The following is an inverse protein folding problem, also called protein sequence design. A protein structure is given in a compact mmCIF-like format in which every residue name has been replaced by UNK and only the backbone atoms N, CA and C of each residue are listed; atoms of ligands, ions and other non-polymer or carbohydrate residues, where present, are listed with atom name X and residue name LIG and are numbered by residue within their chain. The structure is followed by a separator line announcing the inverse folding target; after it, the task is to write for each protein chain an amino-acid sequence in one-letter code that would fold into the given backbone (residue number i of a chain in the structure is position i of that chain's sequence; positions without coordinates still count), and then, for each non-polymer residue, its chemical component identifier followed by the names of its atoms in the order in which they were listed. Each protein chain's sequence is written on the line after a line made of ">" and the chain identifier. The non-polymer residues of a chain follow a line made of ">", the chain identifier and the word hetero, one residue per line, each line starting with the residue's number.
data_IF_877515648425
#
_entry.id   IF_877515648425
#
_cell.length_a   1.000
_cell.length_b   1.000
_cell.length_c   1.000
_cell.angle_alpha   90.00
_cell.angle_beta   90.00
_cell.angle_gamma   90.00
#
_symmetry.space_group_name_H-M   'P 1'
#
loop_
_entity.id
_entity.type
_entity.pdbx_description
1 polymer ?
#
# COMPACT_ATOMS: atom_id res chain seq x y z
N UNK A 1 0.10 -17.72 28.83
CA UNK A 1 0.29 -16.07 29.32
C UNK A 1 1.81 -15.99 29.67
N UNK A 2 2.72 -15.09 28.65
CA UNK A 2 3.87 -15.62 29.78
C UNK A 2 3.96 -13.89 30.45
N UNK A 3 4.55 -13.54 31.58
CA UNK A 3 4.45 -12.38 32.44
C UNK A 3 5.48 -11.56 31.80
N UNK A 4 5.05 -10.33 32.25
CA UNK A 4 5.40 -9.10 31.05
C UNK A 4 6.51 -9.04 31.87
N UNK A 5 7.66 -8.91 31.19
CA UNK A 5 9.22 -8.82 31.55
C UNK A 5 9.20 -7.40 32.56
N UNK A 6 9.59 -7.69 33.68
CA UNK A 6 9.67 -6.61 34.60
C UNK A 6 11.56 -5.95 34.75
N UNK A 7 11.03 -4.93 34.59
CA UNK A 7 12.89 -3.94 34.72
C UNK A 7 12.80 -3.36 35.75
N UNK A 8 13.77 -3.41 36.96
CA UNK A 8 14.20 -2.52 37.63
C UNK A 8 15.35 -1.74 37.30
N UNK A 9 15.44 -0.13 37.94
CA UNK A 9 16.59 0.15 37.76
C UNK A 9 17.24 0.13 38.96
N UNK A 10 18.61 -0.18 38.28
CA UNK A 10 19.58 -0.55 40.05
C UNK A 10 20.31 0.49 40.07
N UNK A 11 20.54 0.91 39.38
CA UNK A 11 21.78 2.13 39.69
C UNK A 11 21.66 3.70 38.56
N UNK A 12 22.04 4.36 39.31
CA UNK A 12 21.90 6.06 38.37
C UNK A 12 23.25 6.39 37.75
N UNK A 13 23.09 6.63 36.48
CA UNK A 13 24.56 6.94 35.35
C UNK A 13 23.96 8.95 34.76
N UNK A 14 25.54 9.36 35.02
CA UNK A 14 24.82 10.17 34.18
C UNK A 14 24.80 9.95 32.73
N UNK A 15 23.44 10.80 31.86
CA UNK A 15 23.50 10.35 30.35
C UNK A 15 24.41 10.62 29.86
N UNK A 16 24.86 9.57 28.77
CA UNK A 16 25.91 9.85 27.90
C UNK A 16 25.46 10.85 27.02
N UNK A 17 26.57 11.63 26.25
CA UNK A 17 26.53 12.94 25.38
C UNK A 17 25.86 12.49 24.53
N UNK A 18 25.74 11.23 23.79
CA UNK A 18 24.71 11.13 22.57
C UNK A 18 23.21 11.36 22.58
N UNK A 19 22.75 10.93 24.37
CA UNK A 19 21.43 10.60 24.95
C UNK A 19 20.74 12.12 24.82
N UNK A 20 21.80 13.27 24.90
CA UNK A 20 21.54 14.93 25.16
C UNK A 20 20.82 15.32 23.99
N UNK A 21 22.35 14.51 23.16
CA UNK A 21 21.75 15.18 21.59
C UNK A 21 20.69 14.69 21.11
N UNK A 22 20.66 13.65 21.18
CA UNK A 22 18.93 12.68 20.62
C UNK A 22 17.81 13.81 21.21
N UNK A 23 17.61 13.60 22.50
CA UNK A 23 16.74 14.26 23.35
C UNK A 23 16.95 16.03 22.24
N UNK A 24 17.68 16.84 22.07
CA UNK A 24 17.55 18.12 21.54
C UNK A 24 17.37 17.87 20.04
N UNK A 25 17.47 17.09 19.28
CA UNK A 25 16.87 16.71 17.90
C UNK A 25 15.64 16.06 18.22
N UNK A 26 14.72 15.62 19.66
CA UNK A 26 13.64 15.14 19.25
C UNK A 26 12.97 16.90 19.58
N UNK A 27 13.37 17.42 20.56
CA UNK A 27 12.79 19.05 20.57
C UNK A 27 12.80 20.14 19.47
N UNK A 28 14.12 20.05 18.32
CA UNK A 28 13.92 20.78 17.44
C UNK A 28 12.89 19.79 16.38
N UNK A 29 12.48 18.56 16.25
CA UNK A 29 11.44 18.05 15.72
C UNK A 29 10.26 18.45 16.20
N UNK A 30 10.33 18.63 17.11
CA UNK A 30 8.53 18.89 17.99
C UNK A 30 8.46 20.03 17.37
N UNK A 31 9.49 21.29 17.74
CA UNK A 31 8.80 22.52 16.65
C UNK A 31 8.74 22.65 15.32
N UNK A 32 10.10 21.86 14.41
CA UNK A 32 9.16 21.99 13.17
C UNK A 32 8.82 21.11 12.44
N UNK A 33 7.93 19.85 13.00
CA UNK A 33 6.60 19.51 12.90
C UNK A 33 5.43 20.16 12.66
N UNK A 34 5.33 21.29 14.08
CA UNK A 34 4.28 22.07 14.37
C UNK A 34 4.34 23.34 13.02
N UNK A 35 5.45 24.01 12.93
CA UNK A 35 5.92 24.72 11.82
C UNK A 35 5.54 24.16 10.17
N UNK A 36 5.50 22.90 10.18
CA UNK A 36 5.26 22.48 9.13
C UNK A 36 4.20 22.49 8.81
N UNK A 37 3.42 21.59 9.64
CA UNK A 37 1.58 21.80 9.55
C UNK A 37 1.08 23.38 9.10
N UNK A 38 1.46 24.37 10.36
CA UNK A 38 0.93 25.12 10.17
C UNK A 38 1.32 26.08 8.62
N UNK A 39 2.26 25.91 7.88
CA UNK A 39 2.58 25.96 6.68
C UNK A 39 2.37 25.94 5.73
N UNK A 40 2.17 23.98 5.51
CA UNK A 40 1.41 23.44 4.79
C UNK A 40 -0.16 23.26 4.49
N UNK A 41 -0.70 23.36 5.89
CA UNK A 41 -1.74 22.84 6.24
C UNK A 41 -2.92 24.38 6.22
N UNK A 42 -4.07 24.43 6.03
CA UNK A 42 -5.45 25.23 6.87
C UNK A 42 -5.98 24.91 7.92
N UNK A 43 -6.06 25.88 8.57
CA UNK A 43 -6.88 25.47 9.96
C UNK A 43 -7.38 24.59 10.14
N UNK A 44 -7.69 23.71 9.06
CA UNK A 44 -8.97 22.87 9.87
C UNK A 44 -8.12 21.49 9.32
N UNK A 45 -6.66 21.56 8.84
CA UNK A 45 -6.14 20.23 8.71
C UNK A 45 -5.84 20.31 6.95
N UNK A 46 -6.81 20.39 6.36
CA UNK A 46 -6.88 20.00 4.91
C UNK A 46 -5.66 21.04 4.32
N UNK A 47 -4.49 19.96 3.23
CA UNK A 47 -3.57 20.44 2.48
C UNK A 47 -3.66 22.16 1.80
N UNK A 48 -2.63 22.75 1.74
CA UNK A 48 -2.70 24.01 0.92
C UNK A 48 -2.23 23.69 -0.56
N UNK A 49 -3.21 22.75 -1.04
CA UNK A 49 -3.13 21.78 -2.60
C UNK A 49 -4.42 23.00 -3.09
N UNK A 50 -4.26 22.37 -4.68
CA UNK A 50 -5.12 22.11 -5.73
C UNK A 50 -6.85 22.27 -5.16
N UNK A 51 -7.78 22.67 -5.79
CA UNK A 51 -9.07 23.07 -5.78
C UNK A 51 -9.57 21.66 -6.17
N UNK A 52 -9.35 20.87 -6.83
CA UNK A 52 -9.27 19.71 -7.74
C UNK A 52 -8.69 18.56 -8.15
N UNK A 53 -8.37 17.31 -8.35
CA UNK A 53 -7.55 16.58 -8.63
C UNK A 53 -8.20 15.07 -9.34
N UNK A 54 -7.49 15.20 -10.62
CA UNK A 54 -7.79 13.99 -11.30
C UNK A 54 -6.78 12.68 -11.28
N UNK A 55 -7.69 11.84 -11.94
CA UNK A 55 -6.80 10.49 -12.08
C UNK A 55 -6.75 9.54 -10.85
N UNK A 56 -6.80 8.55 -10.66
CA UNK A 56 -6.38 7.73 -9.45
C UNK A 56 -5.99 7.72 -8.11
N UNK A 57 -4.17 8.83 -8.65
CA UNK A 57 -3.05 8.79 -8.37
C UNK A 57 -3.27 9.68 -7.09
N UNK A 58 -2.47 10.00 -6.49
CA UNK A 58 -1.87 10.64 -5.55
C UNK A 58 -2.46 11.27 -3.85
N UNK A 59 -3.17 10.09 -3.77
CA UNK A 59 -3.80 10.26 -2.41
C UNK A 59 -2.59 9.97 -1.21
N UNK A 60 -1.87 8.96 -1.41
CA UNK A 60 -0.65 8.49 -1.05
C UNK A 60 0.73 9.56 -0.73
N UNK A 61 0.84 10.08 -1.65
CA UNK A 61 1.59 11.40 -1.29
C UNK A 61 0.92 12.32 -0.27
N UNK A 62 -0.19 12.82 0.11
CA UNK A 62 -0.99 13.49 0.91
C UNK A 62 -0.76 12.62 2.14
N UNK A 63 -1.13 11.42 2.49
CA UNK A 63 -0.77 10.31 3.86
C UNK A 63 0.36 10.40 3.94
N UNK A 64 1.44 10.66 3.06
CA UNK A 64 2.57 10.54 3.41
C UNK A 64 3.41 12.06 3.78
N UNK A 65 2.86 13.01 3.67
CA UNK A 65 3.49 14.18 4.49
C UNK A 65 3.26 13.97 5.62
N UNK A 66 2.68 13.12 6.20
CA UNK A 66 2.38 13.19 7.59
C UNK A 66 2.61 11.45 7.86
N UNK A 67 2.94 10.25 7.16
CA UNK A 67 2.96 9.28 8.10
C UNK A 67 4.17 8.83 9.30
N UNK A 68 5.47 9.82 8.99
CA UNK A 68 6.28 9.96 9.95
C UNK A 68 6.05 9.99 11.36
N UNK A 69 5.09 11.34 11.32
CA UNK A 69 4.32 11.86 13.04
C UNK A 69 4.19 10.44 13.97
N UNK A 70 3.29 9.80 14.04
CA UNK A 70 2.98 8.76 14.40
C UNK A 70 4.47 8.57 15.25
N UNK A 71 5.13 7.66 13.97
CA UNK A 71 6.40 6.90 14.35
C UNK A 71 7.10 8.01 15.12
N UNK A 72 7.58 9.21 14.51
CA UNK A 72 8.49 10.13 15.90
C UNK A 72 7.88 9.95 17.21
N UNK A 73 6.27 10.41 17.49
CA UNK A 73 5.63 10.26 18.65
C UNK A 73 6.36 8.95 19.57
N UNK A 74 6.79 7.92 19.09
CA UNK A 74 6.76 6.41 19.27
C UNK A 74 8.21 6.39 19.71
N UNK A 75 8.96 7.45 18.98
CA UNK A 75 10.99 7.61 19.56
C UNK A 75 10.62 8.97 20.73
N UNK A 76 9.29 9.48 20.71
CA UNK A 76 9.51 9.95 22.20
C UNK A 76 9.53 11.16 21.85
N UNK A 77 8.88 11.68 20.84
CA UNK A 77 8.40 13.24 20.28
C UNK A 77 7.02 13.84 21.31
N UNK A 78 6.63 14.85 20.89
CA UNK A 78 5.35 15.40 21.79
C UNK A 78 4.26 14.93 21.11
N UNK A 79 3.14 14.51 22.51
CA UNK A 79 2.09 14.67 22.52
C UNK A 79 0.84 15.45 21.58
N UNK A 80 1.46 17.15 21.16
CA UNK A 80 1.08 17.60 20.37
C UNK A 80 1.65 17.23 18.74
N UNK A 81 2.44 16.36 18.39
CA UNK A 81 2.88 15.78 17.33
C UNK A 81 1.78 14.86 16.88
N UNK A 82 1.58 14.05 18.34
CA UNK A 82 0.98 12.64 17.86
C UNK A 82 -1.00 13.45 17.66
N UNK A 83 -1.15 14.41 18.14
CA UNK A 83 -2.56 15.25 18.33
C UNK A 83 -2.61 15.54 16.32
N UNK A 84 -1.46 16.45 15.80
CA UNK A 84 -1.36 16.38 14.96
C UNK A 84 -1.42 15.59 13.91
N UNK A 85 -0.57 14.41 14.05
CA UNK A 85 -1.02 13.25 13.17
C UNK A 85 -2.47 12.69 12.73
N UNK A 86 -3.26 12.66 13.98
CA UNK A 86 -4.31 11.95 13.94
C UNK A 86 -5.43 13.03 13.05
N UNK A 87 -5.24 14.77 13.33
CA UNK A 87 -5.75 15.66 12.30
C UNK A 87 -5.95 15.40 11.38
N UNK A 88 -4.46 15.06 11.02
CA UNK A 88 -3.85 15.82 9.13
C UNK A 88 -4.55 14.28 9.14
N UNK A 89 -4.66 12.88 9.22
CA UNK A 89 -5.10 11.80 8.60
C UNK A 89 -6.27 12.23 8.66
N UNK A 90 -7.09 12.17 9.28
CA UNK A 90 -8.67 12.93 9.02
C UNK A 90 -9.05 13.50 8.25
N UNK A 91 -8.24 14.79 8.26
CA UNK A 91 -8.14 16.04 7.23
C UNK A 91 -7.71 15.45 5.56
N UNK A 92 -6.99 14.75 5.37
CA UNK A 92 -6.88 14.38 4.36
C UNK A 92 -7.24 13.55 3.82
N UNK A 93 -7.88 12.60 4.66
CA UNK A 93 -9.11 11.20 4.20
C UNK A 93 -10.26 11.89 4.05
N UNK A 94 -10.67 13.61 4.63
CA UNK A 94 -11.81 14.18 3.82
C UNK A 94 -11.27 14.67 2.67
N UNK A 95 -10.42 15.33 2.75
CA UNK A 95 -10.07 16.39 1.29
C UNK A 95 -10.18 15.14 -0.04
N UNK A 96 -8.96 14.28 -0.05
CA UNK A 96 -9.37 12.99 -0.79
C UNK A 96 -10.51 12.50 -1.38
N UNK A 97 -11.50 12.53 -0.21
CA UNK A 97 -12.67 12.06 -0.20
C UNK A 97 -13.93 12.85 -1.93
N UNK A 98 -13.59 14.15 -1.22
CA UNK A 98 -14.06 15.11 -1.95
C UNK A 98 -13.59 15.02 -3.13
N UNK A 99 -12.31 14.72 -3.34
CA UNK A 99 -11.43 14.57 -5.16
C UNK A 99 -11.85 13.10 -5.61
N UNK A 100 -12.25 12.57 -4.47
CA UNK A 100 -13.11 11.23 -4.90
C UNK A 100 -12.25 10.62 -5.07
N UNK A 101 -10.91 10.42 -4.96
CA UNK A 101 -9.80 9.09 -4.90
C UNK A 101 -10.24 8.67 -3.75
N UNK A 102 -10.48 8.77 -2.71
CA UNK A 102 -10.86 8.18 -1.47
C UNK A 102 -12.44 7.81 -1.50
N UNK A 103 -12.66 6.62 -0.63
CA UNK A 103 -14.18 6.00 -0.48
C UNK A 103 -14.57 5.58 0.82
N UNK A 104 -14.78 5.28 1.34
CA UNK A 104 -14.84 4.42 2.93
C UNK A 104 -13.85 4.92 3.67
N UNK A 105 -13.22 6.05 3.29
CA UNK A 105 -11.84 6.18 4.23
C UNK A 105 -10.29 5.39 3.76
N UNK A 106 -10.81 4.45 2.52
CA UNK A 106 -10.09 3.64 1.87
C UNK A 106 -9.77 4.16 0.43
N UNK A 107 -8.98 4.34 -0.64
CA UNK A 107 -8.49 4.27 -1.86
C UNK A 107 -9.91 3.74 -2.39
N UNK A 108 -10.49 3.93 -3.36
CA UNK A 108 -11.11 3.72 -4.19
C UNK A 108 -10.96 2.54 -4.78
N UNK A 109 -9.61 3.07 -5.86
CA UNK A 109 -8.97 1.76 -6.16
C UNK A 109 -7.46 2.31 -6.76
N UNK A 110 -6.37 2.07 -6.06
CA UNK A 110 -4.83 1.88 -6.82
C UNK A 110 -4.70 0.89 -6.79
N UNK A 111 -2.94 0.73 -6.86
CA UNK A 111 -2.29 -0.46 -6.37
C UNK A 111 -1.45 -0.35 -4.97
N UNK A 112 -0.92 -1.50 -4.82
CA UNK A 112 -0.76 -2.06 -3.28
C UNK A 112 0.77 -1.00 -2.81
N UNK A 113 1.57 -0.77 -4.25
CA UNK A 113 2.51 -0.03 -3.57
C UNK A 113 2.19 1.20 -3.04
N UNK A 114 1.01 1.80 -3.68
CA UNK A 114 1.09 3.29 -2.95
C UNK A 114 0.32 3.26 -1.79
N UNK A 115 -0.83 2.36 -1.64
CA UNK A 115 -1.66 1.83 -0.86
C UNK A 115 -0.87 1.41 0.78
N UNK A 116 0.51 0.97 0.03
CA UNK A 116 0.88 0.92 1.28
C UNK A 116 1.87 1.77 2.41
N UNK A 117 2.42 2.97 0.67
CA UNK A 117 2.62 3.90 1.23
C UNK A 117 1.81 4.66 1.87
N UNK A 118 0.77 4.97 1.95
CA UNK A 118 -0.66 5.62 2.42
C UNK A 118 -1.25 4.97 3.94
N UNK A 119 -0.87 3.67 3.97
CA UNK A 119 -1.59 2.99 5.16
C UNK A 119 -1.05 2.79 6.49
N UNK A 120 0.60 2.37 6.03
CA UNK A 120 1.71 2.30 6.59
C UNK A 120 1.62 3.44 8.14
N UNK A 121 0.86 4.39 7.55
CA UNK A 121 0.11 5.14 8.69
C UNK A 121 -0.84 4.91 9.82
N UNK A 122 -1.73 4.25 9.57
CA UNK A 122 -2.89 3.54 10.35
C UNK A 122 -1.80 2.39 11.21
N UNK A 123 -0.84 1.77 10.89
CA UNK A 123 0.34 0.80 11.33
C UNK A 123 0.85 1.57 12.61
N UNK A 124 1.31 2.86 12.48
CA UNK A 124 1.63 3.58 13.52
C UNK A 124 0.70 3.90 14.72
N UNK A 125 -0.60 4.82 13.77
CA UNK A 125 -1.13 4.91 14.81
C UNK A 125 -1.59 4.08 15.93
N UNK A 126 -1.92 2.88 15.39
CA UNK A 126 -2.37 2.04 16.28
C UNK A 126 -1.23 1.14 16.62
N UNK A 127 -0.09 1.23 16.69
CA UNK A 127 1.30 1.48 17.66
C UNK A 127 1.26 2.49 18.91
N UNK A 128 1.05 3.44 18.45
CA UNK A 128 0.97 4.46 19.49
C UNK A 128 -0.09 4.66 20.60
N UNK A 129 -1.51 4.22 20.14
CA UNK A 129 -2.38 4.08 20.96
C UNK A 129 -3.58 2.82 20.27
N UNK A 130 -3.28 1.14 20.65
CA UNK A 130 -4.08 0.24 20.21
C UNK A 130 -5.86 0.57 20.52
N UNK A 131 -5.67 1.15 21.98
CA UNK A 131 -6.88 1.92 22.37
C UNK A 131 -8.19 2.55 21.72
N UNK A 132 -7.65 3.48 20.68
CA UNK A 132 -8.73 4.22 19.76
C UNK A 132 -9.31 3.52 18.97
N UNK A 133 -10.97 3.44 19.84
CA UNK A 133 -11.74 2.90 18.90
C UNK A 133 -12.02 2.89 17.47
N UNK A 134 -11.80 4.19 17.19
CA UNK A 134 -11.86 4.30 15.41
C UNK A 134 -10.99 3.68 14.68
N UNK A 135 -9.24 3.48 15.01
CA UNK A 135 -8.32 2.90 14.60
C UNK A 135 -8.43 1.17 14.29
N UNK A 136 -8.73 0.89 15.46
CA UNK A 136 -9.47 -0.67 15.78
C UNK A 136 -10.36 -0.62 14.34
N UNK A 137 -11.91 -0.14 14.04
CA UNK A 137 -12.57 0.22 13.39
C UNK A 137 -12.10 -0.06 11.79
N UNK A 138 -11.36 0.60 11.08
CA UNK A 138 -10.77 0.99 10.24
C UNK A 138 -9.84 -0.29 10.00
N UNK A 139 -8.88 -0.53 10.95
CA UNK A 139 -8.33 -2.01 10.78
C UNK A 139 -9.24 -3.16 10.70
N UNK A 140 -10.25 -3.80 10.96
CA UNK A 140 -11.29 -4.42 10.78
C UNK A 140 -11.96 -4.71 9.41
N UNK A 141 -12.24 -2.74 8.97
CA UNK A 141 -13.39 -2.16 8.16
C UNK A 141 -11.95 -2.62 6.64
N UNK A 142 -11.10 -1.98 6.66
CA UNK A 142 -10.08 -2.43 6.04
C UNK A 142 -9.49 -3.90 5.33
N UNK A 143 -9.24 -5.15 6.68
CA UNK A 143 -8.83 -6.28 6.42
C UNK A 143 -10.06 -6.74 5.70
N UNK A 144 -11.66 -6.63 6.21
CA UNK A 144 -12.28 -6.87 5.64
C UNK A 144 -12.50 -6.43 3.96
N UNK A 145 -12.00 -5.87 3.56
CA UNK A 145 -11.98 -5.43 1.59
C UNK A 145 -11.25 -6.78 1.17
N UNK A 146 -10.48 -7.76 1.79
CA UNK A 146 -9.84 -8.73 0.96
C UNK A 146 -9.85 -9.65 2.05
N UNK A 147 -10.58 -9.97 3.12
CA UNK A 147 -10.77 -11.41 3.54
C UNK A 147 -12.24 -11.74 3.11
N UNK A 148 -13.20 -11.20 2.27
CA UNK A 148 -14.15 -12.04 2.09
C UNK A 148 -15.36 -11.40 2.57
N UNK A 149 -15.07 -10.30 3.54
CA UNK A 149 -16.50 -9.61 4.54
C UNK A 149 -17.15 -8.41 3.82
N UNK A 150 -16.71 -8.13 3.12
CA UNK A 150 -17.37 -6.52 2.48
C UNK A 150 -18.31 -7.23 1.06
N UNK A 151 -19.56 -6.73 0.89
CA UNK A 151 -19.66 -6.68 -0.34
C UNK A 151 -19.95 -6.12 -1.50
N UNK A 152 -19.37 -5.09 -1.21
CA UNK A 152 -19.10 -3.65 -2.50
C UNK A 152 -17.71 -4.31 -2.95
N UNK A 153 -16.40 -4.04 -1.69
CA UNK A 153 -15.19 -4.06 -2.09
C UNK A 153 -14.75 -5.87 -2.64
N UNK A 154 -15.26 -6.64 -3.17
CA UNK A 154 -14.86 -7.40 -3.62
C UNK A 154 -13.65 -8.09 -4.25
N UNK A 155 -12.21 -7.60 -3.40
CA UNK A 155 -11.10 -7.68 -4.32
C UNK A 155 -10.30 -9.37 -4.24
N UNK A 156 -11.06 -10.07 -3.40
CA UNK A 156 -10.08 -11.13 -3.01
C UNK A 156 -11.24 -12.14 -3.76
N UNK A 157 -10.57 -13.42 -4.10
CA UNK A 157 -10.90 -14.36 -4.44
C UNK A 157 -10.86 -15.93 -3.69
N UNK A 158 -11.74 -16.29 -2.64
CA UNK A 158 -11.65 -17.18 -1.51
C UNK A 158 -11.06 -18.52 -2.20
N UNK A 159 -11.46 -18.95 -2.82
CA UNK A 159 -11.48 -20.03 -3.54
C UNK A 159 -10.06 -20.20 -4.32
N UNK A 160 -9.77 -19.17 -5.56
CA UNK A 160 -8.08 -19.47 -6.20
C UNK A 160 -7.25 -18.34 -5.13
N UNK A 161 -7.65 -17.99 -3.89
CA UNK A 161 -6.71 -17.23 -3.22
C UNK A 161 -6.15 -16.25 -4.10
N UNK A 162 -6.60 -15.03 -4.35
CA UNK A 162 -5.85 -14.33 -5.64
C UNK A 162 -6.62 -12.68 -5.19
N UNK A 163 -6.07 -11.47 -5.06
CA UNK A 163 -6.33 -10.33 -5.38
C UNK A 163 -7.04 -10.17 -7.02
N UNK A 164 -8.18 -10.17 -7.26
CA UNK A 164 -8.85 -9.89 -8.30
C UNK A 164 -8.60 -8.95 -9.84
N UNK A 165 -7.66 -7.77 -9.39
CA UNK A 165 -6.94 -6.75 -9.76
C UNK A 165 -5.44 -6.40 -9.42
N UNK A 166 -4.52 -6.01 -9.76
CA UNK A 166 -2.90 -5.21 -9.53
C UNK A 166 -3.98 -3.49 -8.92
N UNK A 167 -5.08 -3.40 -9.30
CA UNK A 167 -5.70 -2.14 -9.27
C UNK A 167 -7.01 -2.18 -8.42
N UNK A 168 -7.05 -2.12 -7.36
CA UNK A 168 -7.83 -2.18 -6.11
C UNK A 168 -8.41 -2.06 -4.94
N UNK A 169 -9.60 -2.01 -4.28
CA UNK A 169 -9.47 -0.66 -3.19
C UNK A 169 -10.77 -0.50 -2.89
N UNK A 170 -11.59 0.22 -2.20
CA UNK A 170 -12.88 0.12 -1.17
C UNK A 170 -13.77 0.01 -2.36
N UNK A 171 -13.69 0.29 -3.77
CA UNK A 171 -14.74 -0.40 -4.60
C UNK A 171 -14.78 -1.22 -5.28
N UNK A 172 -13.81 -2.33 -4.60
CA UNK A 172 -13.60 -3.34 -5.36
C UNK A 172 -12.90 -3.20 -6.87
N UNK A 173 -12.47 -4.41 -7.20
CA UNK A 173 -11.26 -4.64 -8.10
C UNK A 173 -11.66 -4.03 -9.58
N UNK A 174 -10.85 -2.97 -9.69
CA UNK A 174 -10.78 -2.49 -11.43
C UNK A 174 -10.37 -3.07 -12.30
N UNK A 175 -11.49 -3.61 -12.80
CA UNK A 175 -10.69 -4.26 -13.67
C UNK A 175 -10.37 -3.70 -15.95
N UNK A 176 -11.03 -2.39 -15.37
CA UNK A 176 -10.84 -1.60 -16.58
C UNK A 176 -10.64 -0.15 -16.22
N UNK A 177 -9.47 0.32 -16.81
CA UNK A 177 -9.23 1.87 -16.27
C UNK A 177 -9.62 2.43 -17.28
N UNK A 178 -9.87 3.92 -17.15
CA UNK A 178 -9.80 5.06 -17.81
C UNK A 178 -9.06 5.62 -18.62
N UNK A 179 -8.96 6.70 -19.22
CA UNK A 179 -7.95 7.76 -19.71
C UNK A 179 -7.77 8.71 -18.25
N UNK A 180 -9.22 9.19 -17.53
CA UNK A 180 -8.71 10.21 -16.64
C UNK A 180 -7.54 9.10 -15.75
N UNK A 181 -7.71 7.96 -15.04
CA UNK A 181 -7.30 7.22 -14.11
C UNK A 181 -6.26 6.76 -14.51
N UNK A 182 -5.25 7.19 -15.75
CA UNK A 182 -3.59 7.57 -15.89
C UNK A 182 -3.46 8.62 -16.31
N UNK A 183 -4.07 9.91 -16.90
CA UNK A 183 -3.95 11.03 -16.52
C UNK A 183 -2.90 11.75 -16.17
N UNK A 184 -2.56 11.85 -14.92
CA UNK A 184 -1.22 11.95 -13.90
C UNK A 184 0.07 11.09 -14.32
N UNK A 185 -0.51 10.07 -14.82
CA UNK A 185 0.75 9.49 -15.16
C UNK A 185 1.64 9.58 -16.76
N UNK A 186 0.86 10.30 -17.79
CA UNK A 186 1.18 10.32 -19.20
C UNK A 186 2.57 10.59 -19.34
N UNK A 187 2.90 11.92 -18.48
CA UNK A 187 4.28 12.54 -18.68
C UNK A 187 5.25 11.98 -18.02
N UNK A 188 4.75 11.27 -16.95
CA UNK A 188 5.33 10.21 -16.13
C UNK A 188 6.44 9.53 -17.28
N UNK A 189 5.27 8.51 -17.50
CA UNK A 189 5.64 7.04 -18.33
C UNK A 189 6.11 7.25 -19.48
N UNK A 190 5.51 8.49 -20.13
CA UNK A 190 6.53 8.84 -21.50
C UNK A 190 8.00 8.74 -21.54
N UNK A 191 8.35 8.95 -20.34
CA UNK A 191 10.48 8.78 -19.90
C UNK A 191 10.56 7.52 -19.40
N UNK A 192 9.72 6.29 -19.70
CA UNK A 192 10.05 4.97 -19.41
C UNK A 192 9.56 3.66 -20.47
N UNK A 193 10.27 2.66 -20.69
CA UNK A 193 10.10 1.77 -21.64
C UNK A 193 8.58 1.13 -21.81
N UNK A 194 8.31 1.46 -22.88
CA UNK A 194 6.39 0.85 -23.07
C UNK A 194 6.42 -0.22 -22.63
N UNK A 195 5.08 -0.44 -21.96
CA UNK A 195 4.87 -1.52 -21.36
C UNK A 195 4.87 -2.91 -22.05
N UNK A 196 4.59 -2.97 -23.28
CA UNK A 196 4.89 -4.31 -24.04
C UNK A 196 5.71 -3.64 -25.02
N UNK A 197 6.55 -4.68 -25.51
CA UNK A 197 7.37 -4.73 -26.91
C UNK A 197 5.97 -4.56 -28.51
N UNK A 198 5.56 -5.64 -28.32
CA UNK A 198 4.37 -5.96 -29.09
C UNK A 198 3.22 -4.96 -29.21
N UNK A 199 3.69 -2.98 -29.21
CA UNK A 199 2.21 -2.74 -29.12
C UNK A 199 2.24 -2.13 -30.87
N UNK A 200 1.24 -2.45 -31.33
CA UNK A 200 1.08 -2.36 -33.22
C UNK A 200 1.38 -0.62 -33.50
N UNK A 201 1.90 -0.50 -34.08
CA UNK A 201 2.55 0.92 -34.53
C UNK A 201 3.90 2.01 -33.66
N UNK A 202 3.90 0.90 -32.81
CA UNK A 202 5.44 1.65 -31.62
C UNK A 202 6.19 0.70 -31.98
N UNK A 203 7.28 1.07 -32.83
CA UNK A 203 9.13 0.17 -32.93
C UNK A 203 9.67 0.86 -32.21
N UNK A 204 9.33 1.56 -31.50
CA UNK A 204 10.66 2.42 -30.00
C UNK A 204 10.51 1.83 -28.89
N UNK A 205 11.36 1.67 -27.78
CA UNK A 205 11.45 1.48 -26.43
C UNK A 205 11.05 2.39 -25.84
N UNK A 206 10.47 3.54 -26.24
CA UNK A 206 9.69 4.31 -25.59
C UNK A 206 8.23 5.01 -26.39
N UNK A 207 7.03 5.32 -25.58
CA UNK A 207 5.90 6.25 -26.75
C UNK A 207 5.80 7.28 -26.29
N UNK A 208 5.60 8.20 -26.74
CA UNK A 208 4.73 9.37 -26.35
C UNK A 208 3.31 9.11 -26.38
N UNK A 209 3.29 9.14 -24.66
CA UNK A 209 2.17 9.24 -23.94
C UNK A 209 1.09 10.14 -24.25
N UNK A 210 1.82 11.39 -24.49
CA UNK A 210 0.76 12.25 -24.62
C UNK A 210 0.39 12.59 -25.95
N UNK A 211 0.68 11.51 -26.64
CA UNK A 211 -0.26 11.64 -28.04
C UNK A 211 -1.50 10.72 -27.90
N UNK A 212 -2.68 11.26 -28.09
CA UNK A 212 -4.27 10.42 -27.60
C UNK A 212 -4.19 8.83 -28.33
N UNK A 213 -3.81 9.10 -29.68
CA UNK A 213 -3.81 8.01 -30.37
C UNK A 213 -2.63 6.42 -29.92
N UNK A 214 -1.56 7.03 -29.51
CA UNK A 214 -1.30 6.31 -28.57
C UNK A 214 -1.23 6.21 -27.45
N UNK A 215 -1.57 6.76 -26.55
CA UNK A 215 -2.03 6.58 -25.88
C UNK A 215 -3.54 5.68 -25.19
N UNK A 216 -4.46 5.71 -26.39
CA UNK A 216 -5.58 4.98 -26.72
C UNK A 216 -4.99 3.35 -26.74
N UNK A 217 -4.14 2.84 -27.64
CA UNK A 217 -3.79 1.94 -28.09
C UNK A 217 -3.04 1.28 -26.55
N UNK A 218 -2.07 2.06 -25.82
CA UNK A 218 -1.72 1.23 -24.57
C UNK A 218 -2.67 1.21 -23.39
N UNK A 219 -3.46 2.16 -23.35
CA UNK A 219 -4.30 2.08 -22.44
C UNK A 219 -5.61 0.75 -22.59
N UNK A 220 -5.97 0.81 -23.78
CA UNK A 220 -6.90 -0.54 -24.44
C UNK A 220 -5.54 -1.82 -24.04
N UNK A 221 -4.22 -2.02 -24.53
CA UNK A 221 -3.64 -2.97 -23.97
C UNK A 221 -3.32 -3.33 -22.34
N UNK A 222 -3.05 -2.48 -21.28
CA UNK A 222 -3.06 -2.34 -20.15
C UNK A 222 -4.73 -2.89 -19.88
N UNK A 223 -5.83 -2.85 -20.55
CA UNK A 223 -6.52 -2.87 -19.31
C UNK A 223 -7.43 -4.70 -20.12
N UNK A 224 -6.65 -5.17 -21.39
CA UNK A 224 -6.66 -6.35 -21.79
C UNK A 224 -5.64 -7.62 -20.97
N UNK A 225 -4.53 -6.77 -20.69
CA UNK A 225 -3.15 -7.82 -20.22
C UNK A 225 -2.88 -7.64 -19.02
N UNK A 226 -3.37 -6.51 -18.40
CA UNK A 226 -2.89 -5.68 -16.66
C UNK A 226 -3.45 -5.51 -15.61
N UNK A 227 -5.15 -5.30 -16.24
CA UNK A 227 -6.16 -4.69 -15.27
C UNK A 227 -6.71 -6.19 -14.68
N UNK A 228 -6.45 -7.69 -14.72
CA UNK A 228 -7.04 -8.59 -14.24
C UNK A 228 -6.53 -9.36 -13.92
N UNK A 229 -6.68 -9.91 -12.61
CA UNK A 229 -5.79 -11.15 -12.12
C UNK A 229 -5.14 -10.46 -11.14
N UNK A 230 -3.79 -11.48 -10.62
CA UNK A 230 -3.00 -10.75 -9.59
C UNK A 230 -1.75 -10.75 -9.90
N UNK A 231 -1.11 -9.71 -8.66
CA UNK A 231 0.41 -9.82 -9.42
C UNK A 231 0.89 -10.10 -7.84
N UNK A 232 1.93 -10.09 -7.81
CA UNK A 232 3.02 -10.53 -6.75
C UNK A 232 2.77 -9.33 -5.70
N UNK A 233 3.03 -7.53 -6.17
CA UNK A 233 2.46 -6.79 -5.88
C UNK A 233 1.30 -6.64 -4.94
N UNK A 234 0.69 -7.25 -5.12
CA UNK A 234 -0.61 -7.34 -4.15
C UNK A 234 -0.48 -8.44 -2.94
N UNK A 235 1.33 -8.65 -2.34
CA UNK A 235 1.65 -9.69 -1.39
C UNK A 235 1.51 -8.22 -0.43
N UNK A 236 1.83 -7.02 -0.73
CA UNK A 236 1.87 -5.93 0.50
C UNK A 236 0.79 -5.92 1.04
N UNK A 237 -0.69 -6.63 1.13
CA UNK A 237 -1.91 -6.60 1.60
C UNK A 237 -1.68 -7.57 2.74
N UNK A 238 -0.42 -8.41 2.90
CA UNK A 238 -0.66 -9.09 3.84
C UNK A 238 -0.65 -8.02 5.12
N UNK A 239 0.50 -7.10 5.40
CA UNK A 239 0.48 -5.88 6.40
C UNK A 239 -0.73 -6.10 6.92
N UNK A 240 -1.76 -5.53 6.29
CA UNK A 240 -2.83 -4.98 6.58
C UNK A 240 -3.85 -6.06 7.43
N UNK A 241 -3.83 -7.28 6.86
CA UNK A 241 -4.45 -8.20 7.27
C UNK A 241 -3.47 -8.48 8.84
N UNK A 242 -2.54 -8.60 8.74
CA UNK A 242 -1.68 -8.58 9.97
C UNK A 242 -1.91 -7.37 10.91
N UNK A 243 -1.76 -6.30 10.48
CA UNK A 243 -2.80 -4.99 11.56
C UNK A 243 -3.58 -5.60 12.08
N UNK A 244 -4.96 -5.57 11.19
CA UNK A 244 -5.88 -6.31 12.00
C UNK A 244 -5.97 -7.44 13.18
N UNK A 245 -5.24 -8.31 12.65
CA UNK A 245 -4.99 -9.71 13.33
C UNK A 245 -4.40 -8.89 15.02
N UNK A 246 -3.18 -7.91 14.81
CA UNK A 246 -2.48 -7.88 16.22
C UNK A 246 -3.64 -7.16 16.95
N UNK A 247 -4.62 -6.64 16.69
CA UNK A 247 -5.82 -6.14 17.70
C UNK A 247 -6.42 -7.18 18.34
N UNK A 248 -6.67 -8.13 17.75
CA UNK A 248 -7.90 -8.98 18.65
C UNK A 248 -7.32 -10.92 18.27
N UNK A 249 -6.24 -11.29 18.07
CA UNK A 249 -5.48 -12.36 17.64
C UNK A 249 -6.70 -13.73 16.53
N UNK A 250 -7.64 -13.04 16.29
CA UNK A 250 -8.54 -13.35 15.12
C UNK A 250 -7.90 -14.31 14.15
N UNK A 251 -7.73 -15.83 14.22
CA UNK A 251 -7.15 -16.46 13.70
C UNK A 251 -7.85 -16.73 11.48
N UNK A 252 -8.95 -15.82 11.37
CA UNK A 252 -9.16 -15.56 10.14
C UNK A 252 -8.38 -15.15 9.18
N UNK A 253 -7.48 -13.78 9.95
CA UNK A 253 -6.48 -12.77 9.39
C UNK A 253 -4.96 -14.05 9.02
N UNK A 254 -4.98 -14.53 10.14
CA UNK A 254 -3.47 -15.39 10.11
C UNK A 254 -3.82 -16.63 8.71
N UNK A 255 -5.07 -17.08 9.00
CA UNK A 255 -5.15 -18.28 7.87
C UNK A 255 -5.02 -17.58 6.56
N UNK A 256 -5.43 -16.29 6.33
CA UNK A 256 -5.94 -15.39 5.13
C UNK A 256 -4.43 -15.33 4.66
N UNK A 257 -3.34 -14.69 5.63
CA UNK A 257 -2.33 -14.62 4.90
C UNK A 257 -1.74 -15.69 4.86
N UNK A 258 -1.17 -16.89 5.33
CA UNK A 258 -0.81 -18.09 5.17
C UNK A 258 -1.26 -18.62 3.78
N UNK A 259 -2.41 -18.90 3.68
CA UNK A 259 -2.54 -19.12 2.57
C UNK A 259 -2.69 -18.78 1.64
N UNK A 260 -2.55 -17.22 1.39
CA UNK A 260 -2.66 -15.94 0.13
C UNK A 260 -0.69 -16.50 -0.20
N UNK A 261 0.17 -16.17 0.51
CA UNK A 261 1.57 -16.69 1.04
C UNK A 261 1.92 -18.02 0.13
N UNK A 262 1.15 -19.58 0.22
CA UNK A 262 0.78 -20.84 -0.23
C UNK A 262 1.05 -20.37 -1.45
N UNK A 263 -0.57 -20.13 -1.71
CA UNK A 263 -0.90 -19.36 -3.26
C UNK A 263 0.01 -19.18 -4.04
N UNK A 264 0.86 -18.43 -3.76
CA UNK A 264 1.77 -17.52 -4.23
C UNK A 264 3.35 -18.43 -4.39
N UNK A 265 3.50 -19.66 -3.10
CA UNK A 265 4.80 -20.80 -3.26
C UNK A 265 4.33 -21.35 -4.49
N UNK A 266 2.68 -21.79 -4.37
CA UNK A 266 2.60 -23.25 -5.15
C UNK A 266 3.07 -22.57 -6.74
N UNK A 267 2.28 -21.38 -7.23
CA UNK A 267 2.39 -20.59 -8.80
C UNK A 267 4.13 -20.94 -9.00
N UNK A 268 4.77 -20.05 -7.99
CA UNK A 268 6.09 -19.86 -8.22
C UNK A 268 6.73 -21.30 -8.62
N UNK A 269 6.36 -22.41 -7.64
CA UNK A 269 6.70 -23.67 -7.98
C UNK A 269 6.63 -24.42 -9.23
N UNK A 270 4.99 -23.76 -9.87
CA UNK A 270 4.59 -24.36 -11.28
C UNK A 270 5.22 -23.86 -12.30
N UNK A 271 5.83 -22.57 -11.70
CA UNK A 271 6.61 -21.76 -12.84
C UNK A 271 8.00 -21.86 -12.98
N UNK A 272 8.29 -23.32 -12.79
CA UNK A 272 9.73 -23.71 -12.69
C UNK A 272 11.04 -22.86 -11.84
N UNK A 273 10.43 -22.60 -10.51
CA UNK A 273 11.24 -21.81 -9.24
C UNK A 273 10.88 -20.54 -9.34
N UNK A 274 10.64 -19.86 -10.50
CA UNK A 274 10.61 -17.93 -10.79
C UNK A 274 8.96 -17.70 -10.51
N UNK A 275 9.17 -16.57 -9.54
CA UNK A 275 7.77 -15.91 -8.67
C UNK A 275 7.10 -15.10 -10.80
N UNK A 276 5.76 -16.22 -11.08
CA UNK A 276 5.49 -15.00 -12.14
C UNK A 276 4.66 -13.96 -11.67
N UNK A 277 4.52 -13.05 -12.81
CA UNK A 277 4.26 -11.32 -12.15
C UNK A 277 2.80 -11.44 -12.74
N UNK A 278 2.21 -12.55 -12.92
CA UNK A 278 0.63 -12.15 -13.44
C UNK A 278 0.20 -13.54 -13.36
N UNK A 279 -0.82 -13.62 -13.14
CA UNK A 279 -2.34 -14.72 -12.93
C UNK A 279 -3.23 -14.00 -12.93
N UNK A 280 -4.37 -14.67 -13.85
CA UNK A 280 -5.66 -14.11 -14.39
C UNK A 280 -6.62 -14.85 -13.68
N UNK A 281 -7.89 -13.93 -13.96
CA UNK A 281 -9.11 -14.68 -13.03
C UNK A 281 -9.92 -15.85 -12.74
N UNK A 282 -8.88 -16.52 -13.37
CA UNK A 282 -9.14 -17.83 -13.94
C UNK A 282 -8.33 -19.10 -12.76
N UNK A 283 -7.14 -18.55 -12.64
CA UNK A 283 -5.97 -18.72 -11.76
C UNK A 283 -4.95 -19.44 -12.55
N UNK A 284 -5.24 -18.96 -13.98
CA UNK A 284 -3.93 -19.49 -15.13
C UNK A 284 -2.98 -18.87 -15.19
N UNK A 285 -1.63 -18.92 -14.88
CA UNK A 285 -0.70 -17.72 -15.39
C UNK A 285 -0.67 -17.50 -16.56
N UNK A 286 -0.33 -16.65 -16.78
CA UNK A 286 -0.10 -15.44 -17.98
C UNK A 286 -1.30 -15.57 -18.88
N UNK A 287 -2.41 -15.98 -18.29
CA UNK A 287 -3.71 -15.91 -19.02
C UNK A 287 -4.61 -14.82 -19.67
N UNK A 288 -3.83 -13.47 -19.59
CA UNK A 288 -3.95 -12.24 -20.02
C UNK A 288 -2.81 -11.99 -20.82
N UNK A 289 -2.22 -12.96 -21.13
CA UNK A 289 -0.85 -12.56 -21.38
C UNK A 289 0.12 -13.38 -22.24
N UNK A 290 -0.93 -14.24 -23.20
CA UNK A 290 -0.85 -14.93 -24.11
C UNK A 290 0.51 -16.02 -23.68
N UNK A 291 0.00 -16.68 -22.68
CA UNK A 291 0.85 -17.76 -21.99
C UNK A 291 1.96 -17.34 -21.51
N UNK A 292 2.62 -15.74 -21.41
CA UNK A 292 3.51 -15.61 -21.05
C UNK A 292 3.87 -14.82 -19.23
N UNK A 293 4.39 -16.14 -18.30
CA UNK A 293 4.35 -15.33 -17.35
C UNK A 293 4.92 -14.27 -16.27
N UNK A 294 5.25 -13.40 -17.56
CA UNK A 294 6.01 -11.96 -17.20
C UNK A 294 5.57 -10.74 -17.71
N UNK A 295 5.34 -9.43 -17.38
CA UNK A 295 5.14 -8.37 -18.08
C UNK A 295 3.88 -7.51 -16.85
N UNK A 296 3.21 -8.34 -15.97
CA UNK A 296 2.73 -7.79 -15.57
C UNK A 296 2.62 -6.62 -15.14
N UNK A 297 1.83 -5.43 -14.09
CA UNK A 297 1.63 -4.41 -13.61
C UNK A 297 2.75 -4.93 -12.76
N UNK A 298 3.51 -3.68 -12.29
CA UNK A 298 4.69 -3.95 -11.47
C UNK A 298 5.58 -5.17 -11.45
N UNK A 299 5.45 -6.11 -12.37
CA UNK A 299 6.31 -6.92 -13.02
C UNK A 299 7.56 -6.83 -13.51
N UNK A 300 8.17 -8.34 -13.63
CA UNK A 300 9.92 -7.87 -14.03
C UNK A 300 10.35 -7.36 -15.41
N UNK A 301 9.09 -7.11 -15.70
CA UNK A 301 9.56 -5.79 -16.87
C UNK A 301 9.08 -3.83 -17.01
N UNK A 302 8.24 -4.09 -16.11
CA UNK A 302 6.88 -2.89 -15.45
C UNK A 302 8.59 -1.71 -14.85
N UNK A 303 8.76 -0.12 -15.13
CA UNK A 303 9.37 0.53 -14.30
C UNK A 303 9.31 0.32 -13.09
N UNK A 304 10.77 0.00 -11.91
CA UNK A 304 10.80 -0.58 -10.49
C UNK A 304 9.99 -1.73 -10.14
N UNK A 305 9.40 -2.23 -11.01
CA UNK A 305 9.15 -3.76 -11.01
C UNK A 305 9.54 -4.85 -10.45
N UNK A 306 10.80 -5.25 -10.70
CA UNK A 306 11.68 -6.26 -9.72
C UNK A 306 12.32 -5.83 -8.57
N UNK A 307 12.09 -4.51 -8.32
CA UNK A 307 12.08 -3.89 -6.65
C UNK A 307 11.06 -4.21 -6.06
N UNK A 308 9.94 -3.77 -6.51
CA UNK A 308 8.90 -3.90 -5.94
C UNK A 308 8.22 -5.45 -5.52
N UNK A 309 8.40 -6.02 -6.66
CA UNK A 309 7.87 -7.63 -6.89
C UNK A 309 8.40 -8.41 -5.48
N UNK A 310 10.08 -7.82 -5.52
CA UNK A 310 10.72 -8.96 -4.62
C UNK A 310 10.43 -8.36 -2.90
N UNK A 311 10.21 -7.01 -2.49
CA UNK A 311 9.82 -6.41 -1.30
C UNK A 311 8.50 -7.14 -0.95
N UNK A 312 7.44 -6.39 -1.69
CA UNK A 312 6.36 -7.45 -1.30
C UNK A 312 6.46 -8.83 -1.17
N UNK A 313 7.15 -9.91 -1.51
CA UNK A 313 7.48 -11.07 -1.48
C UNK A 313 7.83 -11.28 0.14
N UNK A 314 9.00 -10.14 0.56
CA UNK A 314 9.66 -10.17 1.62
C UNK A 314 8.37 -10.12 2.42
N UNK A 315 7.91 -8.64 2.54
CA UNK A 315 7.04 -8.41 3.61
C UNK A 315 6.18 -9.42 3.86
N UNK A 316 5.41 -10.48 2.78
CA UNK A 316 4.49 -11.05 3.24
C UNK A 316 5.31 -12.08 3.78
N UNK A 317 6.48 -12.65 3.62
CA UNK A 317 7.20 -13.65 4.21
C UNK A 317 7.41 -13.18 5.38
N UNK A 318 7.60 -12.27 5.73
CA UNK A 318 8.05 -11.63 7.01
C UNK A 318 6.92 -11.64 7.87
N UNK A 319 5.62 -11.32 7.72
CA UNK A 319 4.25 -11.08 7.92
C UNK A 319 3.89 -12.75 8.76
N UNK A 320 4.28 -13.62 7.35
CA UNK A 320 3.95 -14.90 7.94
C UNK A 320 4.95 -15.49 9.14
N UNK A 321 5.98 -14.93 9.13
CA UNK A 321 6.90 -15.17 10.08
C UNK A 321 6.64 -15.03 11.16
N UNK A 322 6.12 -13.78 11.49
CA UNK A 322 5.70 -12.89 12.62
C UNK A 322 4.35 -14.19 13.53
N UNK A 323 3.65 -14.16 12.57
CA UNK A 323 2.28 -15.10 13.02
C UNK A 323 2.33 -16.14 12.99
N UNK A 324 3.34 -16.95 12.62
CA UNK A 324 3.65 -18.54 12.33
C UNK A 324 4.51 -18.13 13.27
N UNK A 325 5.82 -17.81 13.39
CA UNK A 325 7.46 -18.25 14.46
C UNK A 325 7.80 -19.40 13.31
N UNK A 326 7.25 -19.49 12.36
CA UNK A 326 8.09 -20.56 10.71
C UNK A 326 9.03 -19.61 10.53
N UNK A 327 10.41 -20.42 10.78
CA UNK A 327 11.56 -19.04 9.55
C UNK A 327 11.87 -19.82 7.96
N UNK A 328 11.13 -20.99 8.09
CA UNK A 328 10.99 -21.71 6.55
C UNK A 328 9.97 -20.44 5.68
N UNK A 329 9.41 -19.41 5.67
CA UNK A 329 8.55 -18.45 4.87
C UNK A 329 9.55 -17.59 4.57
#
# INVERSE_FOLDING_TARGET
>A
VGSIPKFEAVQKVDPPAWALWERRIIDICNQAGVAFVERYTRPDGTLVWRDNWPGMDGSDDAYESFWTFPLFYLLGGSEKIHYLARKEWDAVTWQFTEYGQVYREFDAYYDWMHHGESYSYLYYLGLCDPHVFKDRQRAFRFAGFYVGEDNEAQNYDSELKLIRSPINGSRGPRHEMSPEDWSTHRDVLANYPVPFEDIPGIDTPKADWNDDEIFERILDLLNRRMAKGDVPLNLTATSMIVHAYLYNGDQKYKNWVVDYIDAWYKRTKENNGIMPDNVGLSGEIGECMDGKWWGGYYGWRWPHGAMNLLESTIIAGLNAMLLTGDEGF
#
